data_IF_116038688319
#
_entry.id   IF_116038688319
#
_cell.length_a   1.000
_cell.length_b   1.000
_cell.length_c   1.000
_cell.angle_alpha   90.00
_cell.angle_beta   90.00
_cell.angle_gamma   90.00
#
_symmetry.space_group_name_H-M   'P 1'
#
loop_
_entity.id
_entity.type
_entity.pdbx_description
1 polymer ?
#
# COMPACT_ATOMS: atom_id res chain seq x y z
N UNK A 1 5.16 0.52 5.42
CA UNK A 1 3.92 -0.44 6.62
C UNK A 1 2.75 -1.01 5.80
N UNK A 2 2.20 0.53 5.15
CA UNK A 2 0.73 0.61 4.84
C UNK A 2 0.55 -0.24 2.86
N UNK A 3 1.55 -0.21 2.52
CA UNK A 3 1.54 -0.13 1.39
C UNK A 3 1.90 -2.00 0.99
N UNK A 4 2.12 -3.06 2.19
CA UNK A 4 2.72 -3.99 1.99
C UNK A 4 1.40 -5.06 2.05
N UNK A 5 0.88 -4.59 2.74
CA UNK A 5 -0.63 -5.56 3.00
C UNK A 5 -1.47 -5.68 1.85
N UNK A 6 -1.74 -4.71 0.88
CA UNK A 6 -2.49 -4.58 -0.62
C UNK A 6 -0.98 -4.74 -1.50
N UNK A 7 -0.26 -4.72 -1.48
CA UNK A 7 1.10 -5.03 -2.09
C UNK A 7 0.68 -6.14 -2.66
N UNK A 8 0.92 -7.60 -1.40
CA UNK A 8 1.17 -8.46 -0.98
C UNK A 8 -0.38 -8.97 -1.37
N UNK A 9 -1.42 -9.05 -0.49
CA UNK A 9 -2.57 -9.71 -1.08
C UNK A 9 -3.01 -9.19 -1.91
N UNK A 10 -2.60 -8.06 -3.16
CA UNK A 10 -3.73 -8.52 -4.15
C UNK A 10 -2.46 -8.30 -5.27
N UNK A 11 -1.14 -8.72 -5.02
CA UNK A 11 -0.32 -8.87 -5.91
C UNK A 11 0.32 -7.70 -6.79
N UNK A 12 0.02 -6.24 -6.28
CA UNK A 12 -0.15 -4.94 -7.09
C UNK A 12 1.23 -5.25 -8.35
N UNK A 13 2.73 -5.41 -7.66
CA UNK A 13 3.74 -5.22 -8.81
C UNK A 13 3.81 -3.64 -9.13
N UNK A 14 4.90 -2.99 -10.15
CA UNK A 14 4.88 -1.67 -10.35
C UNK A 14 3.42 -0.98 -10.97
N UNK A 15 3.08 0.00 -10.54
CA UNK A 15 2.62 0.83 -11.30
C UNK A 15 2.68 1.36 -12.84
N UNK A 16 1.45 0.85 -13.56
CA UNK A 16 1.55 1.54 -14.40
C UNK A 16 1.90 3.28 -14.81
N UNK A 17 1.00 3.94 -13.94
CA UNK A 17 1.42 5.54 -13.89
C UNK A 17 1.25 5.81 -12.47
N UNK A 18 1.79 7.12 -12.32
CA UNK A 18 1.77 7.93 -10.55
C UNK A 18 1.49 9.66 -10.63
N UNK A 19 1.24 9.70 -10.09
CA UNK A 19 1.42 11.33 -9.67
C UNK A 19 1.30 11.64 -8.64
N UNK A 20 2.22 12.66 -7.82
CA UNK A 20 2.52 13.22 -6.23
C UNK A 20 2.35 14.40 -6.60
N UNK A 21 1.07 14.78 -5.44
CA UNK A 21 1.18 16.20 -5.05
C UNK A 21 1.99 16.52 -3.87
N UNK A 22 2.56 17.00 -3.52
CA UNK A 22 3.56 17.76 -2.46
C UNK A 22 3.40 19.32 -2.11
N UNK A 23 3.28 19.61 -0.99
CA UNK A 23 3.70 21.07 -0.18
C UNK A 23 4.38 21.57 0.85
N UNK A 24 5.10 22.53 0.81
CA UNK A 24 6.21 22.36 1.76
C UNK A 24 7.83 22.03 1.63
N UNK A 25 8.00 21.36 0.19
CA UNK A 25 9.28 20.75 -0.01
C UNK A 25 10.20 21.64 0.19
N UNK A 26 11.10 21.08 0.67
CA UNK A 26 12.47 22.35 0.75
C UNK A 26 14.00 20.72 0.57
N UNK A 27 14.82 21.58 -0.16
CA UNK A 27 15.92 20.55 -0.32
C UNK A 27 16.59 19.52 1.04
N UNK A 28 16.32 20.27 2.28
CA UNK A 28 16.57 19.55 3.49
C UNK A 28 16.07 18.62 4.25
N UNK A 29 14.19 18.81 3.57
CA UNK A 29 13.33 17.93 4.47
C UNK A 29 12.04 17.37 3.87
N UNK A 30 11.27 16.35 3.95
CA UNK A 30 10.66 15.70 3.26
C UNK A 30 9.23 16.79 3.22
N UNK A 31 8.57 16.85 2.22
CA UNK A 31 7.26 17.58 1.82
C UNK A 31 6.14 17.60 3.45
N UNK A 32 5.56 18.78 3.94
CA UNK A 32 4.85 18.65 5.08
C UNK A 32 3.36 17.90 4.98
N UNK A 33 3.05 17.71 3.57
CA UNK A 33 1.80 17.24 3.20
C UNK A 33 2.01 16.20 1.46
N UNK A 34 1.62 14.99 1.48
CA UNK A 34 1.89 14.33 0.26
C UNK A 34 0.23 13.69 0.06
N UNK A 35 -0.38 13.84 -1.13
CA UNK A 35 -1.28 12.78 -1.42
C UNK A 35 -0.56 12.35 -2.91
N UNK A 36 -1.04 11.27 -3.17
CA UNK A 36 -0.34 10.26 -4.33
C UNK A 36 -1.69 9.83 -4.88
N UNK A 37 -1.55 9.41 -5.83
CA UNK A 37 -2.62 8.46 -6.34
C UNK A 37 -1.50 7.27 -8.08
N UNK A 38 -1.42 5.74 -7.56
CA UNK A 38 -0.74 5.11 -8.22
C UNK A 38 -1.88 4.15 -9.14
N UNK A 39 -1.41 4.30 -10.41
CA UNK A 39 -2.72 2.82 -11.35
C UNK A 39 -1.81 2.32 -11.37
N UNK A 40 -2.55 0.76 -11.39
CA UNK A 40 -1.94 -0.75 -11.55
C UNK A 40 -2.92 -1.19 -12.22
N UNK A 41 -1.75 -2.03 -13.30
CA UNK A 41 -2.88 -3.13 -14.30
C UNK A 41 -3.37 -4.36 -13.40
N UNK A 42 -4.19 -4.39 -12.96
CA UNK A 42 -4.42 -6.03 -12.11
C UNK A 42 -6.09 -6.37 -12.60
N UNK A 43 -6.15 -7.53 -12.64
CA UNK A 43 -7.51 -8.75 -13.15
C UNK A 43 -8.18 -8.81 -12.15
N UNK A 44 -8.00 -8.14 -10.46
CA UNK A 44 -8.16 -8.25 -9.65
C UNK A 44 -9.26 -6.99 -9.43
N UNK A 45 -8.88 -5.90 -10.32
CA UNK A 45 -9.22 -4.55 -10.22
C UNK A 45 -11.27 -4.35 -10.83
N UNK A 46 -11.40 -3.15 -11.11
CA UNK A 46 -12.91 -3.33 -11.50
C UNK A 46 -11.86 -2.78 -13.30
N UNK A 47 -12.34 -3.05 -14.14
CA UNK A 47 -11.71 -2.77 -15.48
C UNK A 47 -10.52 -3.98 -15.29
N UNK A 48 -9.61 -4.06 -14.84
CA UNK A 48 -8.66 -4.79 -15.04
C UNK A 48 -7.90 -3.34 -14.17
N UNK A 49 -8.25 -3.02 -13.55
CA UNK A 49 -7.46 -1.61 -12.55
C UNK A 49 -7.46 -1.68 -11.24
N UNK A 50 -6.62 -1.38 -10.83
CA UNK A 50 -6.57 -1.18 -9.30
C UNK A 50 -5.82 0.56 -9.38
N UNK A 51 -6.61 1.38 -8.47
CA UNK A 51 -6.22 3.09 -8.33
C UNK A 51 -5.89 2.39 -6.53
N UNK A 52 -4.50 2.66 -6.54
CA UNK A 52 -4.32 3.42 -5.13
C UNK A 52 -4.06 4.91 -4.68
N UNK A 53 -4.75 4.95 -3.62
CA UNK A 53 -4.97 6.48 -3.15
C UNK A 53 -3.68 6.45 -1.57
N UNK A 54 -2.78 7.27 -2.03
CA UNK A 54 -2.06 8.03 -0.70
C UNK A 54 -2.41 9.77 -0.21
N UNK A 55 -2.52 9.52 1.47
CA UNK A 55 -2.41 11.06 1.85
C UNK A 55 -2.23 11.21 3.34
N UNK A 56 -0.99 11.76 3.53
CA UNK A 56 -0.49 12.28 4.82
C UNK A 56 0.18 13.61 4.96
N UNK A 57 0.83 14.19 5.94
CA UNK A 57 0.45 15.36 6.74
C UNK A 57 -0.85 16.18 7.02
N UNK A 58 -1.61 15.03 7.68
CA UNK A 58 -3.06 15.35 7.70
C UNK A 58 -3.90 15.46 6.63
N UNK A 59 -3.80 15.35 5.61
CA UNK A 59 -4.35 15.01 4.40
C UNK A 59 -5.45 13.81 4.68
N UNK A 60 -6.70 13.63 4.29
CA UNK A 60 -7.78 12.44 4.04
C UNK A 60 -8.70 12.66 2.94
N UNK A 61 -8.92 11.29 2.37
CA UNK A 61 -10.30 11.32 1.81
C UNK A 61 -11.22 11.83 2.49
N UNK A 62 -12.07 12.67 1.37
CA UNK A 62 -13.80 12.77 2.09
C UNK A 62 -14.31 12.44 2.19
N UNK A 63 -14.24 11.31 1.25
CA UNK A 63 -15.21 10.19 0.95
C UNK A 63 -14.91 9.03 0.59
N UNK A 64 -15.20 7.62 1.63
CA UNK A 64 -14.80 6.28 1.25
C UNK A 64 -15.79 5.49 0.83
N UNK A 65 -16.20 5.01 -0.14
CA UNK A 65 -17.99 3.83 0.27
C UNK A 65 -17.51 2.87 1.29
N UNK A 66 -18.64 2.75 1.91
CA UNK A 66 -18.99 1.79 2.87
C UNK A 66 -18.14 2.32 4.22
N UNK A 67 -17.50 3.63 4.19
CA UNK A 67 -17.29 4.21 5.58
C UNK A 67 -17.98 5.52 6.16
N UNK A 68 -18.63 6.15 7.54
CA UNK A 68 -19.00 6.66 7.49
C UNK A 68 -18.28 7.66 7.96
N UNK A 69 -18.90 9.09 7.64
CA UNK A 69 -17.99 10.51 8.07
C UNK A 69 -17.88 10.57 9.54
N UNK A 70 -18.21 10.08 10.22
CA UNK A 70 -17.89 10.14 11.75
C UNK A 70 -16.70 9.54 11.51
N UNK A 71 -16.74 7.86 11.05
CA UNK A 71 -14.97 7.37 11.18
C UNK A 71 -14.07 7.86 10.69
N UNK A 72 -14.27 8.66 9.66
CA UNK A 72 -13.42 9.53 8.56
C UNK A 72 -12.98 10.71 9.66
N UNK A 73 -13.52 11.35 10.15
CA UNK A 73 -12.97 12.36 11.28
C UNK A 73 -12.48 12.03 12.35
N UNK A 74 -12.41 11.17 12.91
CA UNK A 74 -12.14 10.83 14.21
C UNK A 74 -10.73 10.72 13.71
N UNK A 75 -9.85 11.77 15.32
CA UNK A 75 -8.50 11.63 14.82
C UNK A 75 -8.08 10.14 15.18
N UNK A 76 -8.59 9.60 16.36
CA UNK A 76 -7.75 8.16 16.06
C UNK A 76 -7.91 6.79 15.22
N UNK A 77 -8.61 7.09 14.12
CA UNK A 77 -8.73 6.64 12.92
C UNK A 77 -7.62 6.91 11.56
N UNK A 78 -6.68 8.28 11.89
CA UNK A 78 -5.85 8.54 11.36
C UNK A 78 -5.49 8.13 10.29
N UNK A 79 -4.42 6.74 10.75
CA UNK A 79 -3.52 5.83 10.50
C UNK A 79 -4.49 4.40 10.30
N UNK A 80 -4.99 4.57 9.00
CA UNK A 80 -6.06 3.52 8.43
C UNK A 80 -5.42 3.39 6.95
N UNK A 81 -5.78 1.87 6.68
CA UNK A 81 -5.77 1.61 5.59
C UNK A 81 -7.05 0.83 4.89
N UNK A 82 -7.51 1.28 3.68
CA UNK A 82 -8.79 0.66 2.80
C UNK A 82 -8.52 0.29 1.63
N UNK A 83 -8.95 -0.95 1.76
CA UNK A 83 -9.76 -1.56 0.23
C UNK A 83 -11.20 -1.40 -0.04
N UNK A 84 -11.19 -0.61 -1.24
CA UNK A 84 -12.54 -0.88 -1.47
C UNK A 84 -12.88 -1.57 -2.66
N UNK A 85 -13.67 -2.74 -2.30
CA UNK A 85 -14.29 -3.51 -2.89
C UNK A 85 -15.31 -3.54 -3.46
N UNK A 86 -16.07 -4.23 -4.61
CA UNK A 86 -17.55 -4.42 -5.49
C UNK A 86 -18.09 -4.54 -3.98
N UNK A 87 -17.87 -5.58 -3.21
CA UNK A 87 -19.10 -6.12 -2.42
C UNK A 87 -18.73 -5.33 -1.18
N UNK A 88 -17.71 -5.00 -0.29
CA UNK A 88 -17.65 -4.78 0.57
C UNK A 88 -15.88 -3.75 1.13
N UNK A 89 -16.20 -2.82 1.89
CA UNK A 89 -14.69 -2.16 2.07
C UNK A 89 -14.06 -3.09 3.61
N UNK A 90 -12.88 -2.92 3.15
CA UNK A 90 -12.09 -3.84 4.02
C UNK A 90 -11.22 -2.30 4.93
N UNK A 91 -11.04 -2.60 6.03
CA UNK A 91 -10.06 -1.95 6.72
C UNK A 91 -9.20 -2.68 7.94
N UNK A 92 -7.99 -2.10 8.19
CA UNK A 92 -6.94 -2.00 8.87
C UNK A 92 -6.26 -1.17 9.34
N UNK A 93 -4.76 -1.31 10.26
CA UNK A 93 -3.54 -0.79 10.34
C UNK A 93 -2.90 -0.52 9.88
N UNK A 94 -1.53 0.20 9.65
CA UNK A 94 0.30 -0.29 9.09
C UNK A 94 0.31 -1.47 9.00
N UNK A 95 0.46 -2.37 10.39
CA UNK A 95 0.91 -3.13 10.77
C UNK A 95 0.03 -4.49 9.96
N UNK A 96 -0.96 -4.66 9.20
CA UNK A 96 -2.21 -5.15 9.06
C UNK A 96 -2.82 -5.62 10.24
N UNK A 97 -3.23 -5.17 11.41
CA UNK A 97 -3.72 -5.10 12.56
C UNK A 97 -4.92 -4.99 12.49
N UNK A 98 -5.82 -5.24 13.84
CA UNK A 98 -7.40 -4.68 13.32
C UNK A 98 -8.07 -4.77 12.06
N UNK A 99 -7.97 -5.93 11.11
CA UNK A 99 -8.16 -6.09 10.44
C UNK A 99 -9.62 -6.34 10.32
N UNK A 100 -10.50 -5.71 9.47
CA UNK A 100 -12.32 -6.33 9.25
C UNK A 100 -12.54 -5.37 8.09
N UNK A 101 -13.94 -6.41 7.84
CA UNK A 101 -14.65 -5.19 7.14
C UNK A 101 -15.57 -3.96 7.92
N UNK A 102 -15.63 -2.78 7.03
CA UNK A 102 -16.65 -1.95 7.72
C UNK A 102 -17.89 -1.85 7.90
N UNK A 103 -18.76 -3.03 7.16
CA UNK A 103 -19.91 -3.64 7.51
C UNK A 103 -19.41 -4.90 8.46
N UNK A 104 -20.16 -4.35 9.81
CA UNK A 104 -20.07 -5.80 10.91
C UNK A 104 -21.01 -6.74 10.49
N UNK A 105 -22.55 -6.52 9.53
CA UNK A 105 -22.78 -7.90 8.91
C UNK A 105 -21.89 -9.38 8.17
N UNK A 106 -21.77 -8.13 6.78
CA UNK A 106 -20.97 -8.83 6.26
C UNK A 106 -19.50 -9.41 6.90
N UNK A 107 -18.98 -8.77 7.96
CA UNK A 107 -17.56 -8.82 8.86
C UNK A 107 -18.07 -10.44 9.50
N UNK A 108 -19.56 -10.77 10.27
CA UNK A 108 -20.05 -11.93 10.95
C UNK A 108 -19.91 -13.38 10.24
N UNK A 109 -20.84 -12.71 8.68
CA UNK A 109 -20.81 -13.41 7.70
C UNK A 109 -19.33 -14.28 7.47
N UNK A 110 -18.54 -13.08 6.79
CA UNK A 110 -17.14 -13.84 6.53
C UNK A 110 -16.54 -14.28 7.55
N UNK A 111 -16.41 -14.32 9.20
CA UNK A 111 -16.15 -15.16 10.09
C UNK A 111 -16.21 -17.02 9.55
N UNK A 112 -17.66 -16.66 8.99
CA UNK A 112 -18.24 -18.31 8.91
C UNK A 112 -17.52 -18.66 7.90
N UNK A 113 -16.70 -18.22 6.80
CA UNK A 113 -16.70 -18.66 5.70
C UNK A 113 -14.86 -19.24 6.01
N UNK A 114 -15.22 -20.54 5.79
CA UNK A 114 -13.68 -21.69 5.56
C UNK A 114 -12.48 -20.93 5.28
N UNK A 115 -12.57 -20.20 3.62
CA UNK A 115 -11.80 -19.47 3.35
C UNK A 115 -11.11 -18.57 4.36
N UNK A 116 -11.64 -17.81 4.95
CA UNK A 116 -11.30 -17.00 6.12
C UNK A 116 -10.16 -17.17 6.89
N UNK A 117 -9.96 -19.04 7.06
CA UNK A 117 -9.20 -19.48 8.48
C UNK A 117 -8.29 -20.28 7.13
N UNK A 118 -8.50 -19.93 6.38
CA UNK A 118 -7.36 -20.98 5.28
C UNK A 118 -5.80 -20.33 5.32
N UNK A 119 -5.73 -19.21 5.85
CA UNK A 119 -4.17 -18.85 5.75
C UNK A 119 -3.68 -18.78 7.76
N UNK A 120 -3.14 -19.32 7.49
CA UNK A 120 -1.95 -19.24 9.11
C UNK A 120 -1.42 -18.02 9.51
N UNK A 121 -1.43 -17.75 10.67
CA UNK A 121 -0.71 -16.76 10.77
C UNK A 121 0.85 -16.76 10.37
N UNK A 122 1.75 -15.93 10.45
CA UNK A 122 3.19 -16.46 10.46
C UNK A 122 3.52 -16.86 12.09
N UNK A 123 4.47 -17.53 11.92
CA UNK A 123 5.13 -18.23 13.62
C UNK A 123 5.74 -17.27 14.31
N UNK A 124 6.36 -16.74 13.78
CA UNK A 124 6.57 -15.53 14.12
C UNK A 124 6.26 -13.82 13.91
N UNK A 125 4.44 -13.54 13.90
CA UNK A 125 3.91 -12.79 13.65
C UNK A 125 4.38 -11.91 15.16
N UNK A 126 4.72 -10.32 14.54
CA UNK A 126 5.45 -8.88 14.84
C UNK A 126 6.67 -8.93 15.52
N UNK A 127 7.37 -10.47 15.33
CA UNK A 127 9.03 -10.76 15.24
C UNK A 127 9.48 -11.28 14.08
N UNK A 128 9.61 -10.05 12.98
CA UNK A 128 9.78 -10.84 11.93
C UNK A 128 11.54 -10.82 11.99
N UNK A 129 12.31 -10.48 12.90
CA UNK A 129 13.84 -10.76 12.88
C UNK A 129 14.21 -12.63 13.41
N UNK A 130 13.30 -12.90 14.28
CA UNK A 130 12.89 -14.29 14.62
C UNK A 130 13.09 -15.57 13.84
N UNK A 131 12.55 -14.79 12.27
CA UNK A 131 11.94 -15.53 11.16
C UNK A 131 13.33 -15.37 10.65
N UNK A 132 13.62 -14.45 9.84
CA UNK A 132 15.31 -14.08 9.49
C UNK A 132 15.99 -15.47 10.25
N UNK A 133 16.06 -15.44 11.89
CA UNK A 133 17.12 -15.77 12.30
C UNK A 133 16.74 -17.64 12.16
N UNK A 134 15.64 -17.74 11.98
CA UNK A 134 15.32 -19.44 11.61
C UNK A 134 15.58 -19.47 10.12
N UNK A 135 15.18 -18.70 9.34
CA UNK A 135 16.02 -18.91 7.74
C UNK A 135 17.73 -19.00 7.89
N UNK A 136 18.05 -18.40 8.17
CA UNK A 136 19.74 -19.06 8.76
C UNK A 136 20.27 -19.81 9.16
N UNK A 137 19.28 -20.49 10.04
CA UNK A 137 19.42 -21.88 10.82
C UNK A 137 19.00 -23.10 9.76
N UNK A 138 18.21 -22.80 9.00
CA UNK A 138 17.32 -24.39 8.68
C UNK A 138 17.58 -24.08 6.79
N UNK A 139 18.14 -23.18 6.58
CA UNK A 139 18.46 -22.84 5.03
C UNK A 139 17.27 -22.37 4.46
N UNK A 140 16.15 -22.31 4.72
CA UNK A 140 15.53 -21.98 3.93
C UNK A 140 14.55 -20.33 3.95
N UNK A 141 13.86 -19.96 2.63
CA UNK A 141 13.63 -18.73 2.00
C UNK A 141 12.60 -17.70 2.98
N UNK A 142 13.52 -16.66 4.13
CA UNK A 142 12.56 -15.71 4.69
C UNK A 142 11.29 -15.24 4.26
N UNK A 143 10.40 -14.76 4.86
CA UNK A 143 8.95 -14.04 4.17
C UNK A 143 9.39 -12.90 3.69
N UNK A 144 10.22 -12.46 4.25
CA UNK A 144 10.72 -10.58 3.99
C UNK A 144 12.27 -10.97 3.31
N UNK A 145 12.54 -11.94 2.54
CA UNK A 145 13.64 -12.06 1.79
C UNK A 145 13.61 -11.40 0.09
N UNK A 146 14.72 -10.92 -0.22
CA UNK A 146 14.85 -10.05 -1.37
C UNK A 146 14.09 -10.43 -2.39
N UNK A 147 13.32 -11.50 -2.88
CA UNK A 147 12.99 -11.22 -3.88
C UNK A 147 11.68 -10.83 -4.02
N UNK A 148 10.84 -10.65 -2.77
CA UNK A 148 9.92 -9.51 -2.16
C UNK A 148 10.22 -8.66 -1.82
N UNK A 149 11.52 -8.38 -1.13
CA UNK A 149 11.35 -6.92 -0.39
C UNK A 149 12.13 -5.80 -0.88
N UNK A 150 12.71 -6.67 -2.50
CA UNK A 150 13.73 -5.54 -3.57
C UNK A 150 12.21 -4.91 -4.35
N UNK A 151 11.69 -5.61 -5.16
CA UNK A 151 10.55 -4.84 -5.66
C UNK A 151 9.53 -4.59 -4.92
N UNK A 152 9.08 -4.57 -3.83
CA UNK A 152 8.11 -3.83 -2.64
C UNK A 152 8.91 -2.42 -2.56
N UNK A 153 10.55 -3.04 -1.89
CA UNK A 153 10.80 -1.30 -1.80
C UNK A 153 11.16 -0.37 -2.79
N UNK A 154 11.41 -0.74 -3.79
CA UNK A 154 11.65 0.08 -5.01
C UNK A 154 10.52 0.60 -5.84
N UNK A 155 9.30 -0.11 -5.49
CA UNK A 155 7.12 0.23 -5.67
C UNK A 155 7.31 1.59 -4.66
N UNK A 156 7.83 1.38 -3.40
CA UNK A 156 7.38 2.50 -2.49
C UNK A 156 8.24 3.73 -2.93
N UNK A 157 9.64 3.69 -3.18
CA UNK A 157 10.61 4.63 -3.33
C UNK A 157 10.30 5.38 -4.78
N UNK A 158 9.33 4.76 -5.30
CA UNK A 158 8.60 5.91 -6.50
C UNK A 158 7.74 6.69 -5.94
N UNK A 159 7.48 7.06 -4.91
CA UNK A 159 6.75 7.88 -4.46
C UNK A 159 7.52 9.41 -4.10
N UNK A 160 8.79 8.74 -3.21
CA UNK A 160 10.14 9.91 -3.17
C UNK A 160 10.18 10.61 -4.44
N UNK A 161 10.53 10.09 -5.40
CA UNK A 161 10.59 10.04 -6.89
C UNK A 161 9.35 11.16 -7.38
N UNK A 162 8.49 10.91 -7.05
CA UNK A 162 7.06 11.40 -7.82
C UNK A 162 6.76 12.87 -6.72
N UNK A 163 7.41 13.03 -5.50
CA UNK A 163 7.36 14.11 -4.64
C UNK A 163 8.22 15.00 -4.84
N UNK A 164 9.49 14.41 -5.48
CA UNK A 164 10.77 15.42 -6.21
C UNK A 164 10.01 16.09 -7.72
N UNK A 165 9.27 15.49 -8.54
CA UNK A 165 8.34 15.62 -9.86
C UNK A 165 7.09 15.96 -9.50
N UNK A 166 6.63 16.84 -8.40
CA UNK A 166 5.22 17.50 -8.08
C UNK A 166 4.02 17.62 -9.83
N UNK A 167 3.34 17.45 -9.42
CA UNK A 167 1.75 17.64 -10.50
C UNK A 167 2.40 16.61 -11.84
N UNK A 168 3.24 16.21 -12.10
CA UNK A 168 3.76 15.16 -13.51
C UNK A 168 2.79 13.74 -12.96
N UNK A 169 2.45 13.30 -14.54
CA UNK A 169 2.07 11.81 -14.37
C UNK A 169 3.58 11.06 -14.88
N UNK A 170 4.02 10.64 -13.84
CA UNK A 170 5.37 9.72 -14.03
C UNK A 170 4.92 8.41 -14.40
N UNK A 171 5.79 7.66 -15.33
CA UNK A 171 5.32 5.93 -15.87
C UNK A 171 6.78 5.65 -15.61
N UNK A 172 7.44 4.30 -15.27
CA UNK A 172 8.20 3.79 -14.25
C UNK A 172 8.30 2.52 -15.48
N UNK A 173 9.52 2.06 -15.88
CA UNK A 173 10.01 1.06 -16.46
C UNK A 173 10.81 -0.15 -15.79
N UNK A 174 10.17 -0.85 -15.03
CA UNK A 174 10.76 -1.53 -13.81
C UNK A 174 12.28 -2.44 -14.57
N UNK A 175 12.11 -3.02 -16.21
CA UNK A 175 12.91 -3.06 -16.56
C UNK A 175 14.26 -2.67 -17.12
N UNK A 176 13.74 -1.38 -17.04
CA UNK A 176 15.50 -0.54 -17.38
C UNK A 176 15.61 0.31 -16.23
N UNK A 177 14.66 0.65 -15.29
CA UNK A 177 14.78 1.02 -13.91
C UNK A 177 14.76 2.90 -14.45
N UNK A 178 13.69 3.05 -15.30
CA UNK A 178 13.80 4.80 -16.17
C UNK A 178 12.34 5.18 -16.13
N UNK A 179 12.11 6.41 -16.28
CA UNK A 179 10.94 7.12 -16.11
C UNK A 179 10.72 7.56 -18.09
N UNK A 180 9.90 6.97 -18.50
CA UNK A 180 9.39 7.52 -20.36
C UNK A 180 8.87 8.62 -20.15
N UNK A 181 9.70 9.37 -20.82
CA UNK A 181 9.36 10.82 -21.15
C UNK A 181 9.93 11.60 -19.85
N UNK A 182 10.46 11.12 -18.59
CA UNK A 182 11.12 12.18 -17.65
C UNK A 182 12.26 11.91 -17.50
N UNK A 183 13.46 12.68 -18.03
CA UNK A 183 14.74 12.06 -17.56
C UNK A 183 15.66 12.74 -16.24
N UNK A 184 14.87 14.00 -16.32
CA UNK A 184 14.69 14.39 -14.37
C UNK A 184 14.78 13.60 -13.72
N UNK A 185 13.76 12.45 -13.67
CA UNK A 185 13.47 11.52 -12.78
C UNK A 185 14.02 10.41 -12.88
N UNK A 186 15.22 10.07 -13.67
CA UNK A 186 16.55 9.14 -13.68
C UNK A 186 17.50 9.76 -13.23
N UNK A 187 17.90 10.45 -12.58
CA UNK A 187 18.52 11.26 -12.29
C UNK A 187 18.96 11.09 -10.56
N UNK A 188 17.38 11.16 -10.02
CA UNK A 188 17.62 10.81 -8.67
C UNK A 188 17.62 8.95 -8.21
#
# INVERSE_FOLDING_TARGET
>A
HFFDTPYSALNLGFPKSFNVKSTDFSDYSFPKQTSMVMDFDNKLGKNGKIRLHWYDGLLRPTEIKGVSQEFLKDPRNSNCLFVVGSKATFTGTHYGTASRLTEREKMIELKKNPVAKKYARSKHAGYPQLGWVDSCIDGTKSESNFDYACPFTEMVMLSMIGALNPDRELKYNPATMKFDGCPEADRL
#
